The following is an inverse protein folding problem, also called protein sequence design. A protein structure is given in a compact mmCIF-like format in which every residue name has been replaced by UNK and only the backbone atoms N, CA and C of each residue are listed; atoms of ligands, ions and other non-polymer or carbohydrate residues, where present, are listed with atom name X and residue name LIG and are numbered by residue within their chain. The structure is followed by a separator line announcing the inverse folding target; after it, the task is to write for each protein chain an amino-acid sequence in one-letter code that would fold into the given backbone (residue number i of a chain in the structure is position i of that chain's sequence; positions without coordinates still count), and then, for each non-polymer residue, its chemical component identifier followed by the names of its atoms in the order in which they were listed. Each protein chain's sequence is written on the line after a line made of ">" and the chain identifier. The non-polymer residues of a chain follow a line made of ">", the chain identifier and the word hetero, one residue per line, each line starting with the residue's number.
data_IF_084401436278
#
_entry.id   IF_084401436278
#
_cell.length_a   1.000
_cell.length_b   1.000
_cell.length_c   1.000
_cell.angle_alpha   90.00
_cell.angle_beta   90.00
_cell.angle_gamma   90.00
#
_symmetry.space_group_name_H-M   'P 1'
#
loop_
_entity.id
_entity.type
_entity.pdbx_description
1 polymer ?
#
# COMPACT_ATOMS: atom_id res chain seq x y z
N UNK A 1 5.56 0.57 2.17
CA UNK A 1 4.52 0.20 2.54
C UNK A 1 3.73 -0.21 1.77
N UNK A 2 2.70 -1.52 2.37
CA UNK A 2 1.99 -2.08 1.16
C UNK A 2 0.69 -2.60 1.99
N UNK A 3 -1.03 -2.99 1.68
CA UNK A 3 -2.07 -3.35 1.95
C UNK A 3 -2.95 -2.08 1.72
N UNK A 4 -3.61 -1.89 3.27
CA UNK A 4 -4.94 -0.82 2.83
C UNK A 4 -3.80 0.38 3.57
N UNK A 5 -4.69 1.69 3.30
CA UNK A 5 -3.83 2.96 3.80
C UNK A 5 -5.23 3.48 5.20
N UNK A 6 -3.95 3.49 5.62
CA UNK A 6 -4.03 3.25 7.61
C UNK A 6 -3.76 2.25 8.64
N UNK A 7 -4.03 2.59 9.47
CA UNK A 7 -3.88 1.64 11.25
C UNK A 7 -3.49 0.04 10.21
N UNK A 8 -4.23 -0.43 9.13
CA UNK A 8 -3.49 -2.17 8.58
C UNK A 8 -2.52 -1.88 7.70
N UNK A 9 -1.91 -0.68 7.50
CA UNK A 9 -0.98 -0.77 6.97
C UNK A 9 0.29 -1.57 6.90
N UNK A 10 1.04 -2.15 5.87
CA UNK A 10 2.01 -3.61 6.39
C UNK A 10 3.43 -2.64 6.27
N UNK A 11 3.91 -2.19 6.76
CA UNK A 11 5.54 -1.20 6.70
C UNK A 11 6.52 -2.74 6.53
N UNK A 12 7.34 -2.61 5.40
CA UNK A 12 8.33 -3.52 5.20
C UNK A 12 9.38 -3.21 5.30
N UNK A 13 10.15 -2.88 6.46
CA UNK A 13 11.48 -2.72 6.91
C UNK A 13 12.54 -3.16 5.89
N UNK A 14 12.69 -4.63 5.51
CA UNK A 14 13.38 -5.16 5.13
C UNK A 14 13.66 -4.84 3.38
N UNK A 15 12.95 -4.22 2.65
CA UNK A 15 12.59 -3.21 1.53
C UNK A 15 13.46 -2.03 1.58
N UNK A 16 13.59 -1.69 2.77
CA UNK A 16 14.50 0.10 2.82
C UNK A 16 15.53 -0.12 2.84
N UNK A 17 16.64 1.11 2.10
CA UNK A 17 18.22 0.90 2.36
C UNK A 17 18.54 2.40 2.98
N UNK A 18 19.21 2.48 3.74
CA UNK A 18 20.13 3.63 4.07
C UNK A 18 21.46 3.62 3.93
N UNK A 19 21.48 4.35 2.89
CA UNK A 19 23.67 4.95 2.04
C UNK A 19 23.67 3.05 1.69
N UNK A 20 22.84 2.71 1.12
CA UNK A 20 22.81 1.50 0.18
C UNK A 20 23.20 0.29 1.07
N UNK A 21 23.20 0.42 2.45
CA UNK A 21 23.01 -1.03 3.49
C UNK A 21 21.14 -1.10 3.45
N UNK A 22 21.07 -2.50 3.41
CA UNK A 22 19.57 -2.82 3.83
C UNK A 22 19.31 -2.22 5.46
N UNK A 23 18.45 -1.95 5.85
CA UNK A 23 17.48 -1.21 7.14
C UNK A 23 17.81 -2.75 8.21
N UNK A 24 17.34 -3.85 7.23
CA UNK A 24 17.44 -5.14 8.32
C UNK A 24 19.19 -5.64 8.81
N UNK A 25 20.04 -5.01 8.36
CA UNK A 25 20.92 -4.62 8.99
C UNK A 25 21.70 -4.25 10.11
N UNK A 26 20.53 -2.81 10.41
CA UNK A 26 20.80 -1.59 11.29
C UNK A 26 20.02 -1.78 12.78
N UNK A 27 19.03 -2.53 12.28
CA UNK A 27 17.66 -2.67 12.90
C UNK A 27 18.36 -4.17 14.04
N UNK A 28 18.33 -3.19 15.31
CA UNK A 28 18.88 -4.16 16.59
C UNK A 28 19.84 -3.79 16.60
N UNK A 29 20.90 -3.32 16.51
CA UNK A 29 22.33 -2.55 16.81
C UNK A 29 22.22 -0.95 17.79
N UNK A 30 23.23 -0.92 18.17
CA UNK A 30 23.06 0.93 18.76
C UNK A 30 22.77 2.12 17.94
N UNK A 31 22.77 1.84 16.55
CA UNK A 31 22.28 2.96 15.68
C UNK A 31 20.99 2.64 15.64
N UNK A 32 20.09 1.99 15.90
CA UNK A 32 18.73 1.84 15.25
C UNK A 32 18.29 0.15 16.55
N UNK A 33 18.44 0.64 17.87
CA UNK A 33 17.62 -0.21 18.55
C UNK A 33 16.19 -0.62 17.98
N UNK A 34 16.21 -2.13 18.70
CA UNK A 34 14.89 -2.95 18.58
C UNK A 34 13.65 -1.83 18.81
N UNK A 35 13.55 -1.49 19.48
CA UNK A 35 12.32 -0.51 20.41
C UNK A 35 12.42 0.64 19.26
N UNK A 36 13.37 1.17 19.19
CA UNK A 36 13.15 2.50 18.42
C UNK A 36 12.77 1.95 17.14
N UNK A 37 12.99 0.69 16.00
CA UNK A 37 12.05 0.40 15.10
C UNK A 37 10.66 0.18 15.15
N UNK A 38 10.65 -0.44 15.92
CA UNK A 38 9.05 -0.43 16.36
C UNK A 38 8.20 0.83 16.50
N UNK A 39 9.03 1.71 17.29
CA UNK A 39 8.19 3.32 16.97
C UNK A 39 7.97 4.14 16.58
N UNK A 40 9.14 3.77 15.29
CA UNK A 40 9.45 4.27 13.89
C UNK A 40 8.54 3.73 12.95
N UNK A 41 8.35 2.56 13.24
CA UNK A 41 6.79 1.54 12.19
C UNK A 41 6.20 2.34 12.67
N UNK A 42 5.34 2.34 14.15
CA UNK A 42 4.14 2.81 14.40
C UNK A 42 3.81 4.23 13.99
N UNK A 43 4.91 5.11 14.25
CA UNK A 43 4.66 6.32 13.72
C UNK A 43 4.95 6.92 12.44
N UNK A 44 5.22 5.89 11.50
CA UNK A 44 4.48 5.57 10.13
C UNK A 44 3.32 5.40 9.68
N UNK A 45 2.71 4.54 10.30
CA UNK A 45 1.36 3.84 10.10
C UNK A 45 0.47 4.80 10.69
N UNK A 46 0.76 6.21 11.78
CA UNK A 46 -0.03 6.94 12.00
C UNK A 46 -0.21 8.08 12.22
N UNK A 47 0.87 8.18 10.81
CA UNK A 47 1.98 10.00 9.97
C UNK A 47 0.84 10.16 10.17
N UNK A 48 -0.25 9.75 8.78
CA UNK A 48 -1.61 10.41 8.61
C UNK A 48 -2.72 11.39 9.47
N UNK A 49 -3.00 10.36 10.69
CA UNK A 49 -3.88 10.35 11.48
C UNK A 49 -3.16 11.99 12.87
N UNK A 50 -2.23 11.99 12.62
CA UNK A 50 -1.25 13.09 13.53
C UNK A 50 -1.17 14.39 12.32
N UNK A 51 -1.37 14.23 11.19
CA UNK A 51 -0.92 15.36 9.73
C UNK A 51 -2.96 15.50 10.30
N UNK A 52 -3.47 15.33 10.68
CA UNK A 52 -5.07 15.52 10.63
C UNK A 52 -5.24 16.07 11.95
N UNK A 53 -4.62 15.50 12.95
CA UNK A 53 -4.85 16.47 14.41
C UNK A 53 -4.01 18.13 14.51
N UNK A 54 -3.38 17.80 13.95
CA UNK A 54 -1.93 19.23 13.60
C UNK A 54 -2.85 19.84 12.84
N UNK A 55 -3.43 19.68 11.44
CA UNK A 55 -4.22 20.19 10.66
C UNK A 55 -5.76 20.82 10.39
N UNK A 56 -6.50 19.96 11.48
CA UNK A 56 -7.47 19.58 11.35
C UNK A 56 -8.25 19.51 9.91
N UNK A 57 -7.32 18.52 9.15
CA UNK A 57 -7.54 17.97 7.81
C UNK A 57 -6.35 17.17 7.21
N UNK A 58 -6.99 16.57 5.91
CA UNK A 58 -6.04 15.54 5.66
C UNK A 58 -4.95 16.07 5.01
N UNK A 59 -3.79 15.91 4.84
CA UNK A 59 -2.67 16.48 3.60
C UNK A 59 -3.47 16.23 2.54
N UNK A 60 -3.25 16.95 1.45
CA UNK A 60 -3.12 16.92 -0.18
C UNK A 60 -2.35 17.30 -1.43
N UNK A 61 -1.19 17.88 -0.35
CA UNK A 61 -0.01 18.21 -1.26
C UNK A 61 0.64 16.60 -1.65
N UNK A 62 1.16 16.17 -0.81
CA UNK A 62 1.54 14.64 -1.47
C UNK A 62 0.71 13.71 -2.36
N UNK A 63 -0.74 13.45 -1.90
CA UNK A 63 -1.21 12.98 -3.38
C UNK A 63 -1.49 13.71 -4.20
N UNK A 64 -1.39 14.94 -4.28
CA UNK A 64 -1.70 15.86 -5.70
C UNK A 64 -0.20 15.48 -6.29
N UNK A 65 1.09 15.85 -6.00
CA UNK A 65 2.44 15.40 -6.30
C UNK A 65 2.28 13.81 -6.38
N UNK A 66 1.47 13.05 -6.03
CA UNK A 66 1.89 11.70 -6.81
C UNK A 66 0.98 11.66 -8.11
N UNK A 67 -0.26 11.98 -7.73
CA UNK A 67 -1.12 12.20 -9.07
C UNK A 67 -0.74 12.82 -10.07
N UNK A 68 0.41 13.81 -10.38
CA UNK A 68 1.01 14.29 -11.24
C UNK A 68 2.21 13.37 -11.67
N UNK A 69 2.54 12.85 -10.66
CA UNK A 69 3.65 11.80 -11.47
C UNK A 69 3.41 10.44 -11.87
N UNK A 70 2.02 9.92 -11.60
CA UNK A 70 1.37 8.72 -12.47
C UNK A 70 0.96 9.67 -13.91
N UNK A 71 0.39 10.75 -13.88
CA UNK A 71 -0.05 11.25 -14.84
C UNK A 71 0.55 11.49 -15.85
N UNK A 72 1.95 12.06 -15.57
CA UNK A 72 3.75 11.69 -16.29
C UNK A 72 4.22 10.82 -16.91
N UNK A 73 3.76 9.57 -16.19
CA UNK A 73 4.50 8.83 -16.40
C UNK A 73 3.08 8.08 -17.64
N UNK A 74 1.72 7.97 -17.54
CA UNK A 74 0.91 7.40 -18.68
C UNK A 74 1.20 8.39 -19.70
N UNK A 75 1.53 9.56 -19.49
CA UNK A 75 2.10 10.55 -21.06
C UNK A 75 3.45 10.41 -21.33
N UNK A 76 3.89 9.21 -21.42
CA UNK A 76 5.17 9.24 -21.90
C UNK A 76 6.52 9.54 -21.13
N UNK A 77 6.47 9.99 -19.99
CA UNK A 77 7.44 10.22 -18.85
C UNK A 77 8.11 9.13 -18.38
N UNK A 78 8.92 8.86 -17.60
CA UNK A 78 9.64 8.08 -16.73
C UNK A 78 8.31 7.36 -16.25
N UNK A 79 8.43 5.68 -16.04
CA UNK A 79 7.86 5.32 -15.35
C UNK A 79 7.69 5.76 -14.00
N UNK A 80 6.41 5.04 -13.14
CA UNK A 80 6.06 5.55 -11.92
C UNK A 80 6.04 3.88 -11.43
N UNK A 81 7.10 3.85 -10.37
CA UNK A 81 7.46 2.37 -10.03
C UNK A 81 7.53 1.98 -8.35
N UNK A 82 6.46 2.78 -7.53
CA UNK A 82 6.33 3.16 -6.35
C UNK A 82 5.06 2.41 -5.58
N UNK A 83 4.99 1.97 -4.50
CA UNK A 83 4.30 0.87 -3.93
C UNK A 83 2.73 1.49 -4.05
N UNK A 84 1.96 1.30 -4.61
CA UNK A 84 0.46 2.17 -4.87
C UNK A 84 -1.12 1.23 -5.08
N UNK A 85 -2.31 1.63 -4.69
CA UNK A 85 -3.04 1.27 -4.39
C UNK A 85 -3.23 0.44 -6.29
N UNK A 86 -3.48 -0.47 -6.29
CA UNK A 86 -3.62 -1.54 -7.51
C UNK A 86 -5.01 -2.58 -7.33
N UNK A 87 -5.97 -2.84 -8.23
CA UNK A 87 -6.81 -3.58 -8.33
C UNK A 87 -5.32 -5.61 -8.69
N UNK A 88 -6.13 -6.09 -7.68
CA UNK A 88 -5.50 -6.96 -7.50
C UNK A 88 -6.46 -8.51 -7.24
N UNK A 89 -5.60 -9.23 -8.28
CA UNK A 89 -6.73 -10.63 -8.61
C UNK A 89 -5.36 -11.52 -9.05
N UNK A 90 -5.38 -12.42 -8.06
CA UNK A 90 -3.66 -13.62 -7.70
C UNK A 90 -4.45 -14.47 -7.40
N UNK A 91 -3.61 -15.87 -7.49
CA UNK A 91 -3.87 -16.84 -6.43
C UNK A 91 -3.91 -16.49 -4.95
N UNK A 92 -3.67 -15.55 -3.81
CA UNK A 92 -3.36 -15.83 -2.90
C UNK A 92 -4.18 -13.94 -2.16
N UNK A 93 -4.43 -13.40 -3.06
CA UNK A 93 -5.27 -11.84 -3.09
C UNK A 93 -6.53 -12.08 -4.02
N UNK A 94 -7.53 -11.76 -3.89
CA UNK A 94 -8.58 -11.48 -4.95
C UNK A 94 -9.43 -10.57 -4.39
N UNK A 95 -9.44 -9.73 -6.02
CA UNK A 95 -10.37 -8.90 -5.86
C UNK A 95 -10.48 -7.33 -4.90
N UNK A 96 -10.28 -6.99 -4.70
CA UNK A 96 -9.70 -6.18 -3.74
C UNK A 96 -8.32 -5.16 -4.24
N UNK A 97 -8.77 -3.74 -4.05
CA UNK A 97 -7.88 -2.43 -4.02
C UNK A 97 -6.75 -2.36 -2.72
N UNK A 98 -5.54 -2.74 -3.32
CA UNK A 98 -5.03 -2.56 -1.95
C UNK A 98 -3.20 -2.16 -2.51
N UNK A 99 -2.32 -1.23 -1.99
CA UNK A 99 -0.90 -1.09 -2.42
C UNK A 99 -0.24 -1.83 -2.36
N UNK A 100 0.52 -2.45 -3.59
CA UNK A 100 1.56 -3.38 -4.28
C UNK A 100 2.74 -3.07 -4.93
N UNK A 101 3.77 -3.52 -5.16
CA UNK A 101 5.18 -2.73 -5.92
C UNK A 101 4.31 -2.68 -7.46
N UNK A 102 3.70 -1.49 -8.00
CA UNK A 102 3.19 -0.68 -8.73
C UNK A 102 3.95 -0.13 -9.74
N UNK A 103 3.95 -0.51 -11.34
CA UNK A 103 4.47 0.13 -12.04
C UNK A 103 3.21 0.62 -12.98
N UNK A 104 3.41 1.69 -13.18
CA UNK A 104 2.84 2.49 -14.49
C UNK A 104 3.21 3.47 -15.38
N UNK A 105 2.97 3.05 -16.77
CA UNK A 105 3.51 3.79 -17.91
C UNK A 105 2.65 3.55 -18.90
N UNK A 106 2.62 4.44 -20.07
CA UNK A 106 2.35 4.16 -21.34
C UNK A 106 1.68 2.93 -21.55
N UNK A 107 1.77 1.90 -21.16
CA UNK A 107 1.25 0.50 -21.49
C UNK A 107 0.41 0.23 -20.52
N UNK A 108 0.22 1.47 -19.09
CA UNK A 108 -1.03 0.37 -18.42
C UNK A 108 0.06 0.59 -17.00
N UNK A 109 -1.43 -0.13 -16.12
CA UNK A 109 -0.20 -0.70 -14.45
C UNK A 109 -0.24 -2.08 -14.87
N UNK A 110 0.71 -2.32 -14.32
CA UNK A 110 1.06 -3.35 -13.85
C UNK A 110 1.74 -4.02 -12.16
N UNK A 111 1.47 -4.98 -11.05
CA UNK A 111 1.96 -5.17 -9.61
C UNK A 111 2.93 -6.48 -9.67
N UNK A 112 3.65 -5.92 -9.02
CA UNK A 112 4.27 -7.63 -8.60
C UNK A 112 3.76 -7.30 -7.11
N UNK A 113 3.77 -8.99 -6.68
CA UNK A 113 3.88 -8.72 -4.76
C UNK A 113 4.72 -8.95 -4.17
N UNK A 114 4.83 -8.15 -3.21
CA UNK A 114 6.06 -7.60 -2.75
C UNK A 114 6.47 -8.94 -1.83
N UNK A 115 8.31 -8.63 -1.40
CA UNK A 115 9.04 -10.00 -1.17
C UNK A 115 9.30 -9.07 0.58
N UNK A 116 9.01 -9.86 1.43
CA UNK A 116 9.39 -9.50 2.96
C UNK A 116 9.75 -10.51 3.44
N UNK A 117 9.74 -10.15 5.06
CA UNK A 117 9.87 -11.42 5.76
C UNK A 117 8.34 -11.89 6.03
N UNK A 118 8.55 -13.40 6.67
CA UNK A 118 7.18 -14.07 7.20
C UNK A 118 6.71 -13.14 8.00
N UNK A 119 7.45 -12.13 8.89
CA UNK A 119 6.25 -11.23 10.26
C UNK A 119 5.74 -10.26 9.14
N UNK A 120 6.40 -9.52 8.08
CA UNK A 120 6.39 -8.53 7.19
C UNK A 120 4.85 -9.14 6.24
N UNK A 121 4.76 -10.78 5.76
CA UNK A 121 4.08 -11.00 5.21
C UNK A 121 2.90 -11.31 5.98
N UNK A 122 2.86 -11.79 7.37
CA UNK A 122 1.39 -11.82 7.43
C UNK A 122 0.85 -10.32 8.34
N UNK A 123 1.79 -9.32 8.13
CA UNK A 123 0.77 -7.53 8.29
C UNK A 123 0.27 -7.78 7.08
N UNK A 124 0.78 -8.39 5.75
CA UNK A 124 -0.15 -8.01 4.69
C UNK A 124 -1.14 -8.38 4.42
N UNK A 125 -1.20 -9.84 4.98
CA UNK A 125 -2.35 -10.80 4.96
C UNK A 125 -3.09 -10.22 5.88
N UNK A 126 -2.90 -9.64 7.12
CA UNK A 126 -3.86 -9.24 8.05
C UNK A 126 -4.45 -8.14 7.24
N UNK A 127 -3.70 -7.32 6.79
CA UNK A 127 -4.36 -5.81 5.75
C UNK A 127 -5.22 -6.28 4.49
N UNK A 128 -4.89 -7.74 4.01
CA UNK A 128 -6.26 -7.86 3.37
C UNK A 128 -7.46 -8.59 3.58
N UNK A 129 -7.35 -9.52 4.89
CA UNK A 129 -8.36 -9.67 5.18
C UNK A 129 -9.01 -8.59 6.02
N UNK A 130 -8.66 -7.45 6.46
CA UNK A 130 -9.20 -6.21 7.20
C UNK A 130 -10.21 -5.79 5.83
N UNK A 131 -9.48 -5.19 4.62
CA UNK A 131 -10.11 -4.94 3.37
C UNK A 131 -10.99 -5.73 2.72
N UNK A 132 -11.15 -7.06 2.65
CA UNK A 132 -12.35 -7.77 2.55
C UNK A 132 -13.06 -7.64 3.17
N UNK A 133 -13.61 -7.57 4.47
CA UNK A 133 -14.50 -7.83 5.59
C UNK A 133 -15.06 -6.07 5.08
N UNK A 134 -14.36 -4.71 4.87
CA UNK A 134 -15.02 -3.40 4.21
C UNK A 134 -15.71 -3.58 2.83
N UNK A 135 -14.95 -4.94 2.30
CA UNK A 135 -15.52 -4.85 0.84
C UNK A 135 -16.84 -5.53 0.95
N UNK A 136 -16.69 -6.57 1.75
CA UNK A 136 -18.12 -7.31 2.21
C UNK A 136 -18.97 -6.79 2.96
N UNK A 137 -18.96 -5.91 3.84
CA UNK A 137 -19.71 -4.95 4.33
C UNK A 137 -20.59 -3.91 3.52
N UNK A 138 -19.59 -3.23 2.39
CA UNK A 138 -20.16 -2.09 1.14
C UNK A 138 -21.08 -3.03 0.68
N UNK A 139 -21.05 -4.45 0.21
CA UNK A 139 -21.85 -5.44 -0.75
C UNK A 139 -23.22 -5.41 -0.06
N UNK A 140 -22.63 -6.08 1.48
CA UNK A 140 -23.97 -5.74 1.90
C UNK A 140 -25.10 -5.12 2.21
N UNK A 141 -24.29 -3.84 2.39
CA UNK A 141 -25.20 -2.16 2.53
C UNK A 141 -25.93 -1.80 1.59
N UNK A 142 -25.35 -3.33 -0.12
CA UNK A 142 -25.89 -2.39 -1.59
C UNK A 142 -25.36 -1.33 -2.22
N UNK A 143 -23.94 -0.91 -2.01
CA UNK A 143 -23.36 0.71 -1.97
C UNK A 143 -22.24 -0.09 -2.98
N UNK A 144 -21.82 -1.18 -3.22
CA UNK A 144 -21.02 -1.73 -4.35
C UNK A 144 -21.56 -3.13 -4.91
N UNK A 145 -22.19 -3.95 -6.11
CA UNK A 145 -22.45 -4.63 -6.01
C UNK A 145 -21.84 -6.10 -5.98
N UNK A 146 -21.95 -7.71 -6.06
CA UNK A 146 -21.72 -8.31 -5.41
C UNK A 146 -19.94 -8.90 -6.39
N UNK A 147 -19.17 -8.72 -5.93
CA UNK A 147 -17.98 -9.18 -5.94
C UNK A 147 -17.79 -10.32 -7.80
N UNK A 148 -18.79 -11.26 -7.77
CA UNK A 148 -19.19 -12.53 -8.90
C UNK A 148 -19.81 -11.66 -9.79
N UNK A 149 -20.54 -10.27 -9.82
CA UNK A 149 -20.67 -9.65 -10.87
C UNK A 149 -19.67 -8.57 -11.39
N UNK A 150 -18.40 -8.17 -10.75
CA UNK A 150 -18.00 -7.33 -11.03
C UNK A 150 -16.99 -7.63 -12.67
N UNK A 151 -16.68 -8.57 -13.12
CA UNK A 151 -15.90 -8.66 -14.57
C UNK A 151 -17.15 -8.78 -15.21
N UNK A 152 -18.41 -8.39 -14.97
CA UNK A 152 -19.68 -8.36 -16.20
C UNK A 152 -19.56 -6.78 -16.05
N UNK A 153 -19.53 -6.47 -15.62
CA UNK A 153 -19.51 -4.27 -15.22
C UNK A 153 -18.68 -4.23 -15.71
N UNK A 154 -17.44 -4.40 -15.63
CA UNK A 154 -16.03 -4.52 -15.79
C UNK A 154 -15.08 -5.75 -16.51
N UNK A 155 -15.01 -5.73 -18.03
CA UNK A 155 -14.72 -6.54 -18.14
C UNK A 155 -12.59 -7.02 -18.37
N UNK A 156 -12.47 -5.39 -17.81
CA UNK A 156 -11.53 -5.08 -17.76
C UNK A 156 -10.64 -5.87 -15.97
N UNK A 157 -11.47 -5.80 -15.08
CA UNK A 157 -11.01 -6.54 -13.97
C UNK A 157 -10.20 -7.42 -13.87
#
# INVERSE_FOLDING_TARGET
>A
TYGGHGEQMAVFGSKVKIQGKPLSEIIGTDALPQEEWEKLRTDVVQGGAKIIQLRGRSSWQSPAYCSVEMIRAIMGGEPFAWPAGTYVKNEKYQNIMMAMDTTLDTNGCTYKMPEGTPEEMALLDASYAHLCKMRDELVTLNIVPPVEKWNEINPNL
#
